data_IF_859324950857
#
_entry.id   IF_859324950857
#
_cell.length_a   1.000
_cell.length_b   1.000
_cell.length_c   1.000
_cell.angle_alpha   90.00
_cell.angle_beta   90.00
_cell.angle_gamma   90.00
#
_symmetry.space_group_name_H-M   'P 1'
#
loop_
_entity.id
_entity.type
_entity.pdbx_description
1 polymer ?
#
# COMPACT_ATOMS: atom_id res chain seq x y z
N UNK A 1 -9.93 13.77 23.41
CA UNK A 1 -9.85 12.00 22.85
C UNK A 1 -9.34 12.02 22.05
N UNK A 2 -8.11 11.74 21.92
CA UNK A 2 -7.11 11.49 21.35
C UNK A 2 -7.38 10.44 20.33
N UNK A 3 -7.79 11.34 18.83
CA UNK A 3 -8.39 9.59 17.98
C UNK A 3 -7.05 9.43 17.27
N UNK A 4 -6.62 7.53 17.98
CA UNK A 4 -6.07 7.05 18.15
C UNK A 4 -6.00 6.47 16.30
N UNK A 5 -6.71 7.12 15.12
CA UNK A 5 -6.98 6.32 14.13
C UNK A 5 -5.80 6.99 12.71
N UNK A 6 -5.82 6.29 12.30
CA UNK A 6 -5.19 7.08 10.57
C UNK A 6 -6.57 7.86 10.37
N UNK A 7 -6.17 9.18 10.06
CA UNK A 7 -7.04 10.04 8.89
C UNK A 7 -6.77 10.18 7.78
N UNK A 8 -7.73 9.82 6.26
CA UNK A 8 -8.16 10.14 5.10
C UNK A 8 -7.14 11.45 3.95
N UNK A 9 -7.66 12.16 5.39
CA UNK A 9 -6.91 13.30 4.83
C UNK A 9 -5.69 13.37 5.27
N UNK A 10 -4.91 13.08 6.21
CA UNK A 10 -3.55 13.11 6.67
C UNK A 10 -2.91 12.41 5.28
N UNK A 11 -3.17 11.28 5.26
CA UNK A 11 -2.64 9.95 3.71
C UNK A 11 -2.50 11.12 2.33
N UNK A 12 -3.59 11.35 2.09
CA UNK A 12 -4.05 12.35 0.51
C UNK A 12 -2.68 13.24 0.83
N UNK A 13 -2.92 14.30 2.12
CA UNK A 13 -1.70 15.62 2.44
C UNK A 13 -0.30 14.80 2.14
N UNK A 14 -0.21 13.34 2.97
CA UNK A 14 1.04 13.01 2.63
C UNK A 14 1.65 12.49 1.11
N UNK A 15 0.41 12.11 0.44
CA UNK A 15 0.47 11.72 -1.25
C UNK A 15 0.99 13.17 -2.20
N UNK A 16 0.35 13.42 -1.63
CA UNK A 16 0.14 15.57 -2.47
C UNK A 16 1.84 15.52 -2.05
N UNK A 17 1.93 15.89 -1.01
CA UNK A 17 3.41 16.24 -0.29
C UNK A 17 4.84 15.94 -1.13
N UNK A 18 4.43 13.84 -1.15
CA UNK A 18 5.51 13.82 -2.17
C UNK A 18 5.12 13.25 -3.42
N UNK A 19 4.67 14.08 -4.22
CA UNK A 19 4.01 14.19 -5.47
C UNK A 19 3.79 13.13 -6.32
N UNK A 20 2.86 12.14 -5.09
CA UNK A 20 2.27 11.45 -5.82
C UNK A 20 1.51 11.49 -7.05
N UNK A 21 0.86 10.75 -7.63
CA UNK A 21 0.26 11.08 -8.99
C UNK A 21 -0.96 9.97 -8.89
N UNK A 22 -0.45 8.85 -9.08
CA UNK A 22 -1.13 7.62 -9.70
C UNK A 22 -1.62 6.64 -8.19
N UNK A 23 -2.39 6.15 -7.46
CA UNK A 23 -2.92 5.05 -6.98
C UNK A 23 -3.30 3.94 -7.71
N UNK A 24 -2.72 2.83 -7.66
CA UNK A 24 -2.85 1.48 -8.63
C UNK A 24 -4.02 0.76 -7.09
N UNK A 25 -4.87 0.84 -7.08
CA UNK A 25 -5.23 0.06 -6.18
C UNK A 25 -6.14 -1.20 -6.16
N UNK A 26 -6.59 -2.12 -4.94
CA UNK A 26 -7.16 -3.11 -5.19
C UNK A 26 -8.32 -2.87 -4.31
N UNK A 27 -9.57 -2.19 -4.01
CA UNK A 27 -9.88 -1.76 -3.28
C UNK A 27 -10.43 -3.12 -2.07
N UNK A 28 -10.08 -2.92 -1.02
CA UNK A 28 -10.51 -3.79 -0.05
C UNK A 28 -10.71 -3.44 1.59
N UNK A 29 -11.39 -4.11 2.52
CA UNK A 29 -12.00 -3.56 3.81
C UNK A 29 -10.55 -2.90 4.89
N UNK A 30 -9.44 -3.34 4.44
CA UNK A 30 -8.55 -2.27 5.25
C UNK A 30 -8.24 -0.41 4.71
N UNK A 31 -8.11 -0.60 3.56
CA UNK A 31 -8.11 0.42 2.70
C UNK A 31 -9.00 1.41 2.36
N UNK A 32 -10.42 0.77 2.91
CA UNK A 32 -11.92 1.45 2.12
C UNK A 32 -11.91 2.64 2.97
N UNK A 33 -11.47 3.26 3.64
CA UNK A 33 -11.89 4.12 5.02
C UNK A 33 -11.29 5.54 3.91
N UNK A 34 -10.81 5.13 3.11
CA UNK A 34 -9.80 6.56 2.53
C UNK A 34 -10.84 6.75 0.80
N UNK A 35 -11.12 5.43 0.18
CA UNK A 35 -12.09 5.58 -0.78
C UNK A 35 -12.96 7.14 -1.43
N UNK A 36 -13.63 7.80 -0.77
CA UNK A 36 -14.15 8.69 -0.93
C UNK A 36 -13.49 9.81 -1.14
N UNK A 37 -12.11 10.23 -0.40
CA UNK A 37 -11.31 10.79 -0.48
C UNK A 37 -10.40 11.18 -1.44
N UNK A 38 -10.00 9.50 -1.62
CA UNK A 38 -9.09 9.57 -2.94
C UNK A 38 -10.09 9.61 -4.41
N UNK A 39 -11.33 9.17 -4.21
CA UNK A 39 -12.45 9.53 -5.68
C UNK A 39 -12.42 10.69 -5.68
N UNK A 40 -12.76 11.46 -4.76
CA UNK A 40 -13.05 13.01 -5.31
C UNK A 40 -11.76 14.29 -5.16
N UNK A 41 -10.70 13.30 -5.36
CA UNK A 41 -9.33 14.20 -5.44
C UNK A 41 -8.51 14.43 -6.84
N UNK A 42 -9.05 15.86 -7.22
CA UNK A 42 -8.69 15.53 -9.21
C UNK A 42 -7.47 15.20 -9.43
N UNK A 43 -6.46 15.27 -8.37
CA UNK A 43 -4.86 15.45 -8.43
C UNK A 43 -4.40 14.15 -8.17
N UNK A 44 -5.19 13.09 -8.09
CA UNK A 44 -4.54 11.43 -7.65
C UNK A 44 -6.10 10.89 -8.96
N UNK A 45 -4.97 10.05 -9.97
CA UNK A 45 -5.47 9.10 -11.03
C UNK A 45 -5.39 7.63 -10.12
N UNK A 46 -6.52 7.40 -10.08
CA UNK A 46 -6.71 6.24 -9.32
C UNK A 46 -7.12 4.69 -10.45
N UNK A 47 -5.97 3.99 -10.53
CA UNK A 47 -6.27 2.96 -11.52
C UNK A 47 -6.73 1.42 -10.90
N UNK A 48 -7.49 1.39 -11.06
CA UNK A 48 -8.41 -0.20 -10.34
C UNK A 48 -7.36 -1.14 -11.06
N UNK A 49 -7.35 -2.10 -10.23
CA UNK A 49 -6.74 -3.59 -10.49
C UNK A 49 -7.65 -4.53 -10.40
N UNK A 50 -7.48 -5.92 -10.78
CA UNK A 50 -8.85 -6.75 -10.22
C UNK A 50 -7.75 -8.33 -9.93
N UNK A 51 -6.47 -7.74 -9.71
CA UNK A 51 -5.89 -8.74 -9.61
C UNK A 51 -4.56 -8.39 -8.35
N UNK A 52 -4.09 -8.60 -7.47
CA UNK A 52 -3.01 -7.82 -6.78
C UNK A 52 -1.26 -7.89 -7.55
N UNK A 53 -1.64 -9.10 -8.30
CA UNK A 53 0.11 -9.12 -8.88
C UNK A 53 0.10 -8.15 -10.39
N UNK A 54 -0.63 -7.23 -10.57
CA UNK A 54 -0.98 -6.45 -11.66
C UNK A 54 -0.35 -5.27 -11.00
N UNK A 55 -0.59 -5.11 -9.86
CA UNK A 55 -0.21 -3.95 -9.51
C UNK A 55 1.16 -3.17 -9.41
N UNK A 56 2.00 -4.16 -9.16
CA UNK A 56 3.87 -3.73 -9.32
C UNK A 56 3.74 -3.25 -10.96
N UNK A 57 3.74 -4.40 -11.71
CA UNK A 57 3.47 -4.52 -12.83
C UNK A 57 3.20 -3.03 -13.86
N UNK A 58 2.03 -2.77 -13.41
CA UNK A 58 1.59 -1.40 -14.03
C UNK A 58 1.98 0.04 -13.14
N UNK A 59 2.21 -0.20 -11.75
CA UNK A 59 3.37 0.97 -11.22
C UNK A 59 4.78 1.12 -11.88
N UNK A 60 5.01 0.16 -12.02
CA UNK A 60 6.17 0.15 -12.88
C UNK A 60 6.46 0.53 -14.67
N UNK A 61 5.37 0.57 -15.22
CA UNK A 61 4.41 1.17 -16.49
C UNK A 61 4.72 2.47 -16.13
N UNK A 62 3.93 3.25 -15.04
CA UNK A 62 3.57 4.11 -14.69
C UNK A 62 4.81 5.66 -14.13
N UNK A 63 6.17 4.75 -13.92
CA UNK A 63 7.11 5.14 -13.63
C UNK A 63 8.03 5.35 -14.01
N UNK A 64 8.29 4.35 -15.31
CA UNK A 64 8.48 4.42 -16.87
C UNK A 64 8.38 5.59 -17.25
N UNK A 65 7.31 6.02 -17.73
CA UNK A 65 6.29 6.97 -17.86
C UNK A 65 6.22 8.20 -17.62
N UNK A 66 7.32 8.14 -16.33
CA UNK A 66 7.33 9.33 -15.11
C UNK A 66 6.60 9.74 -14.30
N UNK A 67 5.68 9.33 -14.08
CA UNK A 67 4.80 9.02 -12.98
C UNK A 67 5.02 9.18 -11.87
N UNK A 68 4.35 9.38 -10.30
CA UNK A 68 5.17 8.62 -9.50
C UNK A 68 3.58 8.04 -8.89
N UNK A 69 3.94 6.79 -9.26
CA UNK A 69 2.76 5.99 -8.65
C UNK A 69 2.81 5.14 -7.14
N UNK A 70 1.67 5.10 -6.11
CA UNK A 70 1.81 3.99 -5.15
C UNK A 70 1.08 2.62 -5.28
N UNK A 71 1.07 1.62 -5.04
CA UNK A 71 0.38 0.48 -4.80
C UNK A 71 -0.49 0.76 -3.68
N UNK A 72 -1.55 0.31 -3.69
CA UNK A 72 -2.49 -0.46 -2.51
C UNK A 72 -3.23 -1.11 -2.56
N UNK A 73 -2.79 -1.98 -1.44
CA UNK A 73 -3.08 -3.31 -1.48
C UNK A 73 -3.14 -4.11 -0.30
N UNK A 74 -3.68 -5.19 0.26
CA UNK A 74 -3.75 -5.60 1.46
C UNK A 74 -2.98 -6.62 1.80
N UNK A 75 -2.70 -6.92 2.35
CA UNK A 75 -1.79 -8.44 2.92
C UNK A 75 -1.52 -9.46 2.47
N UNK A 76 -2.66 -10.24 2.20
CA UNK A 76 -3.21 -10.75 1.36
C UNK A 76 -2.78 -11.04 -0.05
N UNK A 77 -3.08 -9.85 -0.55
CA UNK A 77 -2.86 -9.24 -1.62
C UNK A 77 -1.12 -9.10 -1.96
N UNK A 78 0.03 -9.01 -1.14
CA UNK A 78 1.14 -8.94 -1.21
C UNK A 78 1.69 -10.57 -1.22
N UNK A 79 1.11 -11.25 -0.74
CA UNK A 79 1.55 -12.94 -0.75
C UNK A 79 1.41 -13.13 -2.27
N UNK A 80 0.19 -12.78 -2.85
CA UNK A 80 -0.38 -12.69 -4.18
C UNK A 80 0.75 -12.51 -5.25
N UNK A 81 1.29 -11.08 -4.77
CA UNK A 81 2.04 -10.09 -5.65
C UNK A 81 3.79 -10.79 -5.36
N UNK A 82 4.12 -11.62 -4.79
CA UNK A 82 5.23 -12.00 -4.18
C UNK A 82 6.31 -11.94 -5.55
N UNK A 83 5.74 -12.94 -6.57
CA UNK A 83 6.74 -12.73 -7.91
C UNK A 83 7.10 -11.77 -8.18
N UNK A 84 5.92 -10.95 -8.50
CA UNK A 84 6.12 -9.17 -8.74
C UNK A 84 7.31 -9.04 -8.14
N UNK A 85 7.11 -8.80 -7.04
CA UNK A 85 7.95 -8.10 -6.13
C UNK A 85 9.00 -8.36 -6.19
N UNK A 86 9.62 -9.62 -6.09
CA UNK A 86 10.87 -10.19 -6.38
C UNK A 86 11.65 -9.83 -7.84
N UNK A 87 10.51 -9.92 -8.75
CA UNK A 87 11.30 -10.01 -9.83
C UNK A 87 11.00 -8.28 -10.38
N UNK A 88 10.46 -7.24 -9.98
CA UNK A 88 10.28 -6.24 -10.23
C UNK A 88 11.14 -5.42 -9.21
N UNK A 89 10.95 -5.16 -7.71
CA UNK A 89 10.93 -4.68 -7.03
C UNK A 89 12.60 -5.16 -6.75
N UNK A 90 12.54 -6.26 -6.38
CA UNK A 90 14.26 -6.36 -5.91
C UNK A 90 15.06 -6.74 -6.99
N UNK A 91 15.11 -7.76 -8.17
CA UNK A 91 15.75 -7.99 -9.00
C UNK A 91 16.43 -7.06 -9.69
N UNK A 92 15.73 -6.13 -9.90
CA UNK A 92 15.52 -4.96 -10.76
C UNK A 92 15.70 -3.56 -9.88
N UNK A 93 15.73 -3.71 -8.78
CA UNK A 93 16.33 -2.35 -8.19
C UNK A 93 14.93 -1.36 -8.24
N UNK A 94 13.96 -1.69 -8.71
CA UNK A 94 12.85 -0.49 -9.27
C UNK A 94 12.68 -0.04 -7.51
N UNK A 95 12.65 1.28 -7.79
CA UNK A 95 11.98 2.18 -6.15
C UNK A 95 10.42 2.16 -6.42
N UNK A 96 9.70 0.74 -5.25
CA UNK A 96 8.37 1.13 -5.37
C UNK A 96 7.92 1.51 -4.04
N UNK A 97 6.64 1.97 -4.50
CA UNK A 97 6.03 2.40 -2.51
C UNK A 97 4.62 1.43 -2.72
N UNK A 98 4.55 1.14 -1.73
CA UNK A 98 3.18 0.06 -1.39
C UNK A 98 2.62 0.72 -0.25
N UNK A 99 1.41 0.77 -0.28
CA UNK A 99 1.17 1.34 1.13
C UNK A 99 0.01 -0.48 1.09
N UNK A 100 0.08 -1.11 2.58
CA UNK A 100 -0.20 -2.64 2.66
C UNK A 100 -0.93 -2.44 4.19
N UNK A 101 -2.58 -3.08 3.45
CA UNK A 101 -3.41 -3.20 4.32
C UNK A 101 -3.48 -4.22 5.22
N UNK A 102 -3.18 -3.86 6.79
CA UNK A 102 -2.48 -4.71 7.70
C UNK A 102 -4.08 -5.53 8.00
N UNK A 103 -4.48 -6.27 7.68
CA UNK A 103 -5.66 -7.35 7.32
C UNK A 103 -5.08 -8.56 8.89
N UNK A 104 -5.85 -8.60 10.17
CA UNK A 104 -5.69 -9.27 11.04
C UNK A 104 -4.82 -9.28 12.00
N UNK A 105 -4.23 -7.54 11.63
CA UNK A 105 -3.28 -6.50 12.88
C UNK A 105 -4.12 -5.92 13.75
N UNK A 106 -3.96 -6.09 14.94
CA UNK A 106 -4.46 -4.93 16.05
C UNK A 106 -3.83 -4.72 17.08
N UNK A 107 -3.58 -3.35 17.30
CA UNK A 107 -3.04 -2.33 18.43
C UNK A 107 -2.53 -3.55 19.71
N UNK A 108 -3.38 -3.93 19.91
CA UNK A 108 -3.49 -5.23 21.11
C UNK A 108 -2.96 -6.31 21.45
N UNK A 109 -2.11 -6.41 19.98
CA UNK A 109 -1.41 -7.86 19.91
C UNK A 109 -2.28 -8.95 19.66
N UNK A 110 -3.63 -8.56 19.41
CA UNK A 110 -4.43 -9.75 19.68
C UNK A 110 -4.56 -10.18 17.68
N UNK A 111 -3.93 -11.32 16.98
CA UNK A 111 -4.24 -11.60 15.61
C UNK A 111 -5.30 -12.49 15.42
N UNK A 112 -6.04 -11.60 14.46
CA UNK A 112 -7.15 -11.86 14.00
C UNK A 112 -7.27 -13.14 12.83
N UNK A 113 -6.16 -12.53 11.98
CA UNK A 113 -6.45 -13.45 10.94
C UNK A 113 -4.88 -13.86 10.61
N UNK A 114 -4.62 -14.69 10.05
CA UNK A 114 -3.40 -15.44 9.91
C UNK A 114 -2.21 -14.38 8.97
N UNK A 115 -3.23 -14.22 8.35
CA UNK A 115 -1.86 -12.89 7.57
C UNK A 115 -1.12 -12.20 8.05
N UNK A 116 -1.45 -11.35 9.09
CA UNK A 116 -0.85 -10.51 10.25
C UNK A 116 0.33 -11.21 10.21
N UNK A 117 0.58 -12.43 10.90
CA UNK A 117 1.60 -13.12 11.52
C UNK A 117 2.92 -13.42 10.33
N UNK A 118 2.05 -13.51 9.18
CA UNK A 118 3.25 -13.73 8.37
C UNK A 118 3.89 -12.36 7.30
N UNK A 119 3.19 -11.36 7.28
CA UNK A 119 3.70 -10.41 6.77
C UNK A 119 4.85 -9.74 7.07
N UNK A 120 5.20 -9.44 8.44
CA UNK A 120 6.61 -8.35 8.51
C UNK A 120 7.91 -9.93 8.13
N UNK A 121 7.37 -11.27 8.67
CA UNK A 121 8.17 -12.03 8.36
C UNK A 121 8.69 -12.17 7.09
N UNK A 122 7.38 -12.44 6.05
CA UNK A 122 8.15 -12.52 4.88
C UNK A 122 9.17 -11.16 3.86
N UNK A 123 8.35 -9.81 5.05
CA UNK A 123 9.21 -8.37 4.57
C UNK A 123 10.67 -8.64 4.68
N UNK A 124 10.85 -8.97 5.75
CA UNK A 124 12.59 -8.87 6.52
C UNK A 124 12.96 -9.93 5.66
N UNK A 125 12.42 -11.43 5.35
CA UNK A 125 12.92 -12.45 4.48
C UNK A 125 13.37 -11.80 3.34
N UNK A 126 12.50 -10.70 2.75
CA UNK A 126 13.08 -10.59 0.90
C UNK A 126 14.07 -9.22 1.66
N UNK A 127 14.27 -8.85 2.56
CA UNK A 127 14.92 -7.24 3.33
C UNK A 127 14.51 -6.18 2.30
N UNK A 128 12.68 -6.11 2.68
CA UNK A 128 12.21 -5.28 2.23
C UNK A 128 11.53 -3.82 3.27
N UNK A 129 12.85 -2.69 3.52
CA UNK A 129 12.36 -1.97 4.62
C UNK A 129 10.60 -1.68 4.64
N UNK A 130 10.07 -1.80 5.59
CA UNK A 130 8.51 -1.32 6.23
C UNK A 130 8.54 -0.91 7.48
N UNK A 131 7.53 0.30 7.74
CA UNK A 131 6.74 1.20 8.50
C UNK A 131 5.73 0.33 9.13
N UNK A 132 5.10 0.73 9.85
CA UNK A 132 4.02 0.27 10.96
C UNK A 132 3.29 1.83 11.11
N UNK A 133 2.29 1.83 10.42
CA UNK A 133 1.59 3.47 10.53
C UNK A 133 0.35 2.79 10.91
N UNK A 134 0.28 3.66 12.12
CA UNK A 134 -1.00 3.15 13.32
C UNK A 134 -2.18 4.40 13.44
N UNK A 135 -1.34 5.77 13.20
CA UNK A 135 -2.21 6.80 13.63
C UNK A 135 -1.61 8.40 12.80
N UNK A 136 -2.22 9.25 12.87
CA UNK A 136 -2.10 9.91 12.61
C UNK A 136 -0.54 10.77 12.56
N UNK A 137 0.10 10.58 13.63
CA UNK A 137 1.23 10.92 14.36
C UNK A 137 2.59 10.43 13.52
N UNK A 138 2.23 8.91 12.82
CA UNK A 138 3.65 8.22 12.46
C UNK A 138 4.05 8.89 11.28
#
# INVERSE_FOLDING_TARGET
>A
MNNLSLSPSIVINQLHKNEVTHVVWLPDSETNFMYENMVGDDSLDIVPICREGEGLPIALGLWIGGKKPVVMIQNTGLFESGDSIRGLGIDLDIPMVMMIGYRGWTRHGEITDSAAIYTEPILSAWGIKHYLIESDKD
#
